data_IF_183712606839
#
_entry.id   IF_183712606839
#
_cell.length_a   1.000
_cell.length_b   1.000
_cell.length_c   1.000
_cell.angle_alpha   90.00
_cell.angle_beta   90.00
_cell.angle_gamma   90.00
#
_symmetry.space_group_name_H-M   'P 1'
#
loop_
_entity.id
_entity.type
_entity.pdbx_description
1 polymer ?
#
# COMPACT_ATOMS: atom_id res chain seq x y z
N UNK A 1 -25.68 0.23 7.90
CA UNK A 1 -24.58 0.64 8.68
C UNK A 1 -23.92 1.48 7.15
N UNK A 2 -24.17 2.53 7.04
CA UNK A 2 -23.43 3.33 5.72
C UNK A 2 -22.16 3.72 6.18
N UNK A 3 -21.44 2.83 5.35
CA UNK A 3 -19.54 3.42 5.58
C UNK A 3 -19.00 4.77 5.63
N UNK A 4 -18.44 5.22 6.39
CA UNK A 4 -18.33 6.67 5.83
C UNK A 4 -17.48 6.98 4.86
N UNK A 5 -17.13 5.98 4.42
CA UNK A 5 -16.29 5.75 3.16
C UNK A 5 -17.24 5.24 2.23
N UNK A 6 -17.81 5.40 1.38
CA UNK A 6 -18.60 5.08 0.26
C UNK A 6 -17.36 5.40 -1.13
N UNK A 7 -16.70 4.60 -1.22
CA UNK A 7 -15.90 4.57 -2.95
C UNK A 7 -17.16 5.18 -3.84
N UNK A 8 -17.18 5.85 -4.43
CA UNK A 8 -18.18 5.84 -5.69
C UNK A 8 -17.24 4.82 -6.86
N UNK A 9 -17.36 3.44 -6.54
CA UNK A 9 -16.53 2.53 -7.64
C UNK A 9 -17.80 1.66 -7.80
N UNK A 10 -17.90 0.86 -8.91
CA UNK A 10 -18.52 -0.12 -8.48
C UNK A 10 -18.32 -1.60 -8.07
N UNK A 11 -19.53 -2.18 -7.79
CA UNK A 11 -19.32 -3.18 -6.65
C UNK A 11 -18.13 -3.84 -7.49
N UNK A 12 -16.88 -4.58 -6.19
CA UNK A 12 -15.86 -6.01 -6.78
C UNK A 12 -15.12 -5.16 -7.85
N UNK A 13 -15.26 -3.44 -8.00
CA UNK A 13 -13.80 -2.85 -8.96
C UNK A 13 -12.79 -3.53 -8.17
N UNK A 14 -11.86 -3.76 -9.38
CA UNK A 14 -10.25 -3.87 -8.57
C UNK A 14 -9.37 -2.40 -9.02
N UNK A 15 -8.99 -2.35 -8.08
CA UNK A 15 -8.39 -1.03 -7.49
C UNK A 15 -6.26 -1.48 -7.09
N UNK A 16 -5.15 -0.73 -7.63
CA UNK A 16 -4.27 -0.96 -7.20
C UNK A 16 -4.19 0.04 -5.84
N UNK A 17 -3.55 0.13 -5.01
CA UNK A 17 -3.11 0.72 -3.92
C UNK A 17 -1.69 0.47 -3.47
N UNK A 18 -1.29 2.08 -3.98
CA UNK A 18 0.74 2.41 -4.13
C UNK A 18 0.42 2.34 -2.52
N UNK A 19 1.49 1.25 -2.08
CA UNK A 19 1.62 0.85 -0.49
C UNK A 19 3.19 1.44 -0.29
N UNK A 20 3.58 2.48 0.42
CA UNK A 20 4.65 2.93 0.41
C UNK A 20 5.57 2.03 1.83
N UNK A 21 4.85 1.35 2.56
CA UNK A 21 5.01 0.81 3.71
C UNK A 21 4.78 2.06 5.14
N UNK A 22 3.97 2.80 4.84
CA UNK A 22 3.70 3.77 5.35
C UNK A 22 2.27 3.35 5.76
N UNK A 23 1.34 4.17 7.57
CA UNK A 23 0.46 3.69 7.72
C UNK A 23 -0.91 4.61 6.99
N UNK A 24 -0.66 6.08 6.25
CA UNK A 24 -1.52 5.89 5.55
C UNK A 24 -2.17 5.39 4.77
N UNK A 25 -1.29 4.50 3.70
CA UNK A 25 -0.95 3.91 2.47
C UNK A 25 -1.69 2.48 3.09
N UNK A 26 -1.53 1.97 3.97
CA UNK A 26 -2.31 0.54 4.73
C UNK A 26 -3.61 0.85 5.09
N UNK A 27 -4.04 2.11 6.06
CA UNK A 27 -5.49 2.71 6.29
C UNK A 27 -6.17 2.65 4.63
N UNK A 28 -5.83 3.44 4.14
CA UNK A 28 -6.50 3.67 2.62
C UNK A 28 -6.87 1.96 1.71
N UNK A 29 -5.91 1.15 2.11
CA UNK A 29 -5.78 -0.36 1.40
C UNK A 29 -6.55 -1.07 2.44
N UNK A 30 -6.77 -0.39 3.28
CA UNK A 30 -7.84 -1.48 4.45
C UNK A 30 -9.26 -0.91 4.17
N UNK A 31 -9.59 0.19 4.08
CA UNK A 31 -10.74 0.65 4.01
C UNK A 31 -11.61 0.41 2.06
N UNK A 32 -10.64 0.69 1.34
CA UNK A 32 -11.16 -0.27 0.08
C UNK A 32 -11.44 -1.39 0.43
N UNK A 33 -10.31 -2.66 1.12
CA UNK A 33 -10.62 -4.00 1.11
C UNK A 33 -11.80 -3.72 2.19
N UNK A 34 -12.26 -3.42 2.87
CA UNK A 34 -13.36 -3.26 3.81
C UNK A 34 -14.68 -3.01 3.12
N UNK A 35 -14.94 -1.68 1.86
CA UNK A 35 -15.81 -1.71 1.23
C UNK A 35 -15.86 -2.61 0.15
N UNK A 36 -15.48 -3.78 0.03
CA UNK A 36 -15.39 -4.71 -0.64
C UNK A 36 -14.97 -4.71 -2.27
N UNK A 37 -14.08 -3.73 -2.11
CA UNK A 37 -13.57 -3.63 -3.69
C UNK A 37 -12.16 -4.75 -3.95
N UNK A 38 -11.51 -5.53 -5.18
CA UNK A 38 -10.74 -6.34 -5.38
C UNK A 38 -9.09 -5.38 -5.05
N UNK A 39 -8.87 -4.90 -3.86
CA UNK A 39 -7.67 -4.33 -3.85
C UNK A 39 -6.11 -5.10 -4.07
N UNK A 40 -5.01 -4.69 -4.62
CA UNK A 40 -3.78 -5.30 -5.43
C UNK A 40 -2.91 -4.28 -4.66
N UNK A 41 -2.15 -4.64 -3.46
CA UNK A 41 -1.10 -3.62 -3.17
C UNK A 41 0.39 -3.50 -3.96
N UNK A 42 1.01 -2.64 -4.38
CA UNK A 42 1.94 -1.89 -5.27
C UNK A 42 2.74 -1.74 -4.48
N UNK A 43 3.96 -1.99 -4.50
CA UNK A 43 5.74 -0.99 -3.89
C UNK A 43 6.11 -0.51 -5.07
N UNK A 44 6.47 1.14 -5.05
CA UNK A 44 7.41 1.17 -6.40
C UNK A 44 8.18 2.01 -5.82
N UNK A 45 9.44 0.68 -6.31
CA UNK A 45 10.90 1.27 -5.89
C UNK A 45 11.41 2.24 -7.10
N UNK A 46 11.29 3.65 -7.05
CA UNK A 46 11.63 4.47 -7.93
C UNK A 46 13.04 4.93 -7.76
N UNK A 47 13.78 4.94 -6.36
CA UNK A 47 15.64 4.81 -6.43
C UNK A 47 16.20 4.19 -6.90
N UNK A 48 17.68 4.33 -7.54
CA UNK A 48 18.50 3.90 -7.77
C UNK A 48 19.54 3.24 -6.97
N UNK A 49 19.12 1.91 -6.50
CA UNK A 49 19.97 0.84 -5.53
C UNK A 49 21.43 1.39 -5.68
N UNK A 50 22.26 1.90 -6.72
CA UNK A 50 23.80 1.73 -7.49
C UNK A 50 24.38 3.41 -7.09
N UNK A 51 23.73 4.29 -6.65
CA UNK A 51 24.04 5.63 -6.35
C UNK A 51 23.92 6.34 -5.33
N UNK A 52 23.09 5.88 -4.36
CA UNK A 52 22.33 6.30 -3.36
C UNK A 52 22.86 5.69 -1.84
N UNK A 53 24.33 5.22 -2.49
CA UNK A 53 25.42 4.40 -0.90
C UNK A 53 25.80 5.55 -0.33
N UNK A 54 26.12 6.95 -0.85
CA UNK A 54 26.35 7.83 -0.60
C UNK A 54 26.00 8.87 0.54
N UNK A 55 24.82 8.71 0.83
CA UNK A 55 24.18 9.34 1.56
C UNK A 55 23.52 8.48 2.59
N UNK A 56 23.76 8.54 3.71
CA UNK A 56 22.81 8.01 4.73
C UNK A 56 21.84 8.16 5.33
N UNK A 57 20.62 9.00 4.42
CA UNK A 57 19.40 9.37 4.71
C UNK A 57 18.26 8.36 3.60
N UNK A 58 18.90 6.96 2.99
CA UNK A 58 17.93 6.26 1.92
C UNK A 58 17.75 5.27 3.12
N UNK A 59 17.90 5.23 4.32
CA UNK A 59 17.88 4.30 5.33
C UNK A 59 17.09 3.20 5.70
N UNK A 60 15.33 3.63 4.93
CA UNK A 60 14.71 2.80 5.19
C UNK A 60 13.72 2.11 3.83
N UNK A 61 14.64 2.32 2.58
CA UNK A 61 14.36 1.74 1.02
C UNK A 61 13.64 0.15 1.05
N UNK A 62 14.30 -0.94 1.47
CA UNK A 62 14.17 -2.07 2.26
C UNK A 62 12.59 -2.35 2.86
N UNK A 63 12.93 -1.71 4.04
CA UNK A 63 12.26 -1.68 5.51
C UNK A 63 10.84 -1.58 4.94
N UNK A 64 10.63 -0.27 4.35
CA UNK A 64 9.36 0.31 3.94
C UNK A 64 8.26 -0.98 2.62
N UNK A 65 9.49 -1.60 1.52
CA UNK A 65 9.05 -2.64 1.30
C UNK A 65 8.14 -4.07 1.90
N UNK A 66 9.14 -4.29 3.23
CA UNK A 66 8.78 -5.20 4.04
C UNK A 66 7.36 -4.95 4.94
N UNK A 67 7.61 -3.60 5.50
CA UNK A 67 6.49 -2.67 6.24
C UNK A 67 5.24 -3.19 5.06
N UNK A 68 5.04 -2.76 4.04
CA UNK A 68 4.42 -2.64 2.72
C UNK A 68 3.70 -3.92 2.59
N UNK A 69 4.69 -4.89 2.81
CA UNK A 69 4.39 -6.75 2.54
C UNK A 69 3.42 -7.14 3.54
N UNK A 70 4.13 -6.52 4.77
CA UNK A 70 3.22 -6.84 6.13
C UNK A 70 2.28 -6.32 6.25
N UNK A 71 1.78 -5.10 6.05
CA UNK A 71 0.74 -4.53 6.00
C UNK A 71 -0.46 -5.61 5.22
N UNK A 72 0.16 -5.78 4.19
CA UNK A 72 -0.69 -6.66 2.83
C UNK A 72 -1.27 -7.47 3.18
N UNK A 73 -0.79 -8.66 4.08
CA UNK A 73 -0.55 -9.86 4.48
C UNK A 73 -1.79 -9.73 5.69
N UNK A 74 -1.39 -8.60 6.11
CA UNK A 74 -2.21 -8.49 7.61
C UNK A 74 -3.91 -8.12 7.10
N UNK A 75 -3.60 -7.74 5.87
CA UNK A 75 -5.30 -6.65 5.34
C UNK A 75 -5.94 -8.56 3.87
N UNK A 76 -5.22 -9.55 4.12
CA UNK A 76 -5.28 -10.55 3.13
C UNK A 76 -5.66 -10.12 1.74
N UNK A 77 -5.03 -9.34 1.26
CA UNK A 77 -4.67 -8.41 -0.06
C UNK A 77 -3.53 -8.93 -0.52
N UNK A 78 -3.80 -9.31 -1.94
CA UNK A 78 -2.48 -9.41 -2.42
C UNK A 78 -1.28 -8.50 -3.01
#
# INVERSE_FOLDING_TARGET
MTSIFDFELPKGARVVAAMSGGVDSAVVAGLLAEAGLEVVGVTLQLYDHGRATAKSRACCAGQDIHDARRAAAALGIP
#
